data_IF_008753399814
#
_entry.id   IF_008753399814
#
_cell.length_a   1.000
_cell.length_b   1.000
_cell.length_c   1.000
_cell.angle_alpha   90.00
_cell.angle_beta   90.00
_cell.angle_gamma   90.00
#
_symmetry.space_group_name_H-M   'P 1'
#
loop_
_entity.id
_entity.type
_entity.pdbx_description
1 polymer ?
#
# COMPACT_ATOMS: atom_id res chain seq x y z
N UNK A 1 -5.03 -27.30 1.87
CA UNK A 1 -4.74 -26.11 2.39
C UNK A 1 -3.41 -26.02 1.23
N UNK A 2 -2.71 -24.23 0.87
CA UNK A 2 -1.43 -24.32 0.42
C UNK A 2 -0.81 -24.33 1.59
N UNK A 3 0.44 -24.76 1.69
CA UNK A 3 1.56 -25.10 2.19
C UNK A 3 2.56 -23.71 1.76
N UNK A 4 3.46 -22.60 2.81
CA UNK A 4 4.10 -21.76 2.38
C UNK A 4 4.82 -22.01 0.96
N UNK A 5 5.13 -23.15 0.85
CA UNK A 5 5.67 -23.45 -0.57
C UNK A 5 4.67 -23.70 -1.74
N UNK A 6 3.66 -23.29 -1.79
CA UNK A 6 3.01 -23.36 -2.92
C UNK A 6 2.72 -21.65 -3.03
N UNK A 7 3.07 -20.53 -2.34
CA UNK A 7 3.04 -19.30 -2.97
C UNK A 7 3.81 -18.81 -3.70
N UNK A 8 3.40 -18.60 -4.74
CA UNK A 8 4.43 -18.09 -6.21
C UNK A 8 4.76 -16.37 -5.95
N UNK A 9 3.28 -16.04 -5.87
CA UNK A 9 2.69 -14.52 -6.07
C UNK A 9 1.90 -14.15 -4.53
N UNK A 10 2.45 -12.78 -4.36
CA UNK A 10 1.86 -12.30 -2.96
C UNK A 10 1.14 -11.03 -3.65
N UNK A 11 -0.09 -10.38 -2.95
CA UNK A 11 -0.37 -9.14 -3.04
C UNK A 11 -1.02 -8.54 -2.03
N UNK A 12 -0.18 -6.73 -1.64
CA UNK A 12 0.26 -6.31 -0.42
C UNK A 12 -0.83 -5.00 -0.93
N UNK A 13 -1.98 -4.85 -0.23
CA UNK A 13 -2.76 -3.65 -0.27
C UNK A 13 -2.67 -2.71 0.74
N UNK A 14 -2.10 -0.97 0.21
CA UNK A 14 -1.80 -0.61 1.66
C UNK A 14 -2.68 0.92 1.37
N UNK A 15 -3.16 1.44 2.61
CA UNK A 15 -3.66 3.08 2.27
C UNK A 15 -2.22 4.07 1.83
N UNK A 16 -1.46 4.16 2.60
CA UNK A 16 -0.25 4.99 2.25
C UNK A 16 1.01 4.48 2.39
N UNK A 17 1.99 5.31 1.49
CA UNK A 17 3.21 5.06 1.97
C UNK A 17 3.83 4.72 2.81
N UNK A 18 4.88 3.53 2.99
CA UNK A 18 5.32 3.20 4.52
C UNK A 18 4.42 1.85 5.15
N UNK A 19 3.09 2.12 5.23
CA UNK A 19 2.27 1.11 5.71
C UNK A 19 2.57 0.03 5.53
N UNK A 20 2.97 -0.71 4.70
CA UNK A 20 3.80 -1.89 4.19
C UNK A 20 4.65 -2.37 4.86
N UNK A 21 5.92 -1.97 4.83
CA UNK A 21 7.06 -1.40 5.68
C UNK A 21 6.51 -1.92 7.49
N UNK A 22 6.25 -0.86 7.96
CA UNK A 22 5.53 -0.88 9.49
C UNK A 22 5.08 -2.79 9.63
N UNK A 23 3.76 -2.56 8.75
CA UNK A 23 2.69 -3.72 9.35
C UNK A 23 3.68 -4.98 9.06
N UNK A 24 3.74 -5.51 7.67
CA UNK A 24 4.54 -6.43 7.02
C UNK A 24 5.72 -6.88 6.63
N UNK A 25 6.68 -5.63 6.88
CA UNK A 25 8.57 -5.46 6.19
C UNK A 25 9.00 -6.87 6.33
N UNK A 26 8.69 -7.88 7.37
CA UNK A 26 9.56 -9.32 8.09
C UNK A 26 8.81 -10.33 7.21
N UNK A 27 7.32 -10.00 7.12
CA UNK A 27 6.74 -10.93 6.12
C UNK A 27 7.52 -10.59 4.74
N UNK A 28 7.42 -10.12 4.39
CA UNK A 28 7.42 -9.50 3.07
C UNK A 28 9.02 -9.37 2.44
N UNK A 29 9.72 -9.44 3.21
CA UNK A 29 11.32 -9.84 3.20
C UNK A 29 11.41 -11.70 2.89
N UNK A 30 10.95 -12.00 3.83
CA UNK A 30 10.80 -13.38 3.73
C UNK A 30 10.20 -14.21 2.67
N UNK A 31 9.24 -13.48 2.15
CA UNK A 31 8.41 -13.86 0.90
C UNK A 31 9.98 -13.41 -0.23
N UNK A 32 9.94 -12.29 -0.52
CA UNK A 32 10.98 -12.11 -1.47
C UNK A 32 12.29 -12.96 -1.54
N UNK A 33 12.91 -13.34 -0.32
CA UNK A 33 14.31 -14.03 -0.19
C UNK A 33 13.50 -15.50 -0.45
N UNK A 34 12.42 -15.35 -0.21
CA UNK A 34 12.13 -17.21 -1.01
C UNK A 34 11.60 -17.44 -2.50
N UNK A 35 11.76 -16.13 -3.15
CA UNK A 35 12.02 -16.00 -4.51
C UNK A 35 9.89 -16.26 -5.05
N UNK A 36 8.90 -15.70 -4.15
CA UNK A 36 7.77 -14.77 -3.60
C UNK A 36 7.50 -13.87 -4.87
N UNK A 37 7.29 -13.38 -5.73
CA UNK A 37 6.51 -12.13 -6.68
C UNK A 37 5.38 -11.76 -5.71
N UNK A 38 6.03 -10.51 -5.42
CA UNK A 38 5.24 -9.87 -4.32
C UNK A 38 4.89 -8.22 -5.13
N UNK A 39 3.41 -8.00 -4.89
CA UNK A 39 3.21 -6.88 -5.97
C UNK A 39 2.41 -5.86 -5.07
N UNK A 40 3.31 -4.52 -4.97
CA UNK A 40 2.17 -3.37 -3.96
C UNK A 40 1.41 -2.73 -4.37
N UNK A 41 -0.22 -2.65 -3.88
CA UNK A 41 -0.94 -1.65 -4.49
C UNK A 41 -1.10 -0.83 -3.16
N UNK A 42 -0.68 0.85 -3.44
CA UNK A 42 -0.51 2.04 -2.12
C UNK A 42 -1.35 2.95 -3.17
N UNK A 43 -2.37 2.71 -2.22
CA UNK A 43 -3.60 3.77 -2.41
C UNK A 43 -3.34 5.44 -2.87
N UNK A 44 -2.86 5.99 -1.99
CA UNK A 44 -2.89 7.20 -1.83
C UNK A 44 -1.14 7.49 -1.96
N UNK A 45 -1.29 8.99 -2.26
CA UNK A 45 0.26 9.48 -1.90
C UNK A 45 0.64 9.55 -0.69
N UNK A 46 0.20 9.51 0.16
CA UNK A 46 0.89 10.34 1.89
C UNK A 46 0.91 11.82 1.64
N UNK A 47 0.53 12.65 1.30
CA UNK A 47 0.51 13.89 1.21
C UNK A 47 0.33 14.65 2.53
N UNK A 48 -0.76 14.27 3.55
CA UNK A 48 -0.69 14.69 5.06
C UNK A 48 0.67 14.53 5.75
N UNK A 49 1.74 13.28 5.38
CA UNK A 49 2.87 12.78 6.22
C UNK A 49 3.83 14.08 5.98
N UNK A 50 4.80 13.84 6.52
CA UNK A 50 5.72 14.74 6.61
C UNK A 50 5.83 16.11 8.03
N UNK A 51 6.71 16.40 8.22
CA UNK A 51 7.02 17.69 9.28
C UNK A 51 7.76 18.97 8.85
N UNK A 52 8.69 18.66 8.30
CA UNK A 52 9.81 19.47 7.66
C UNK A 52 8.86 20.61 7.23
N UNK A 53 9.07 21.64 7.45
CA UNK A 53 8.59 23.56 7.42
C UNK A 53 9.06 23.77 6.28
N UNK A 54 10.82 23.17 5.53
CA UNK A 54 11.40 23.37 4.77
C UNK A 54 10.80 23.11 3.33
N UNK A 55 9.69 22.26 3.55
CA UNK A 55 9.91 21.49 1.96
C UNK A 55 8.03 21.82 1.79
N UNK A 56 7.77 22.51 0.62
CA UNK A 56 6.84 22.89 -0.19
C UNK A 56 5.88 21.30 0.05
N UNK A 57 4.38 21.92 0.36
CA UNK A 57 3.55 20.37 0.66
C UNK A 57 3.19 20.16 -0.44
N UNK A 58 2.88 20.59 -2.12
CA UNK A 58 2.59 19.80 -3.03
C UNK A 58 4.10 18.86 -3.77
N UNK A 59 5.44 18.97 -2.85
CA UNK A 59 6.74 18.55 -3.33
C UNK A 59 5.93 16.98 -2.58
N UNK A 60 5.57 16.57 -1.37
CA UNK A 60 5.22 15.58 -0.48
C UNK A 60 4.86 14.38 -1.19
N UNK A 61 4.05 14.16 -2.01
CA UNK A 61 3.88 12.97 -2.30
C UNK A 61 4.61 12.29 -3.33
N UNK A 62 5.55 13.42 -4.24
CA UNK A 62 6.79 12.47 -4.94
C UNK A 62 7.53 12.40 -4.29
N UNK A 63 8.17 12.97 -3.31
CA UNK A 63 9.13 12.55 -1.74
C UNK A 63 8.69 10.92 -2.05
N UNK A 64 7.20 11.35 -1.34
CA UNK A 64 6.95 9.78 -0.73
C UNK A 64 6.86 8.74 -1.72
N UNK A 65 6.28 8.61 -2.55
CA UNK A 65 6.83 7.44 -3.85
C UNK A 65 8.15 7.59 -4.08
N UNK A 66 8.83 8.41 -3.96
CA UNK A 66 10.28 7.84 -3.98
C UNK A 66 10.67 7.01 -3.08
N UNK A 67 10.17 6.99 -1.91
CA UNK A 67 10.49 6.57 -0.68
C UNK A 67 10.06 5.23 -0.47
N UNK A 68 9.06 5.21 -0.82
CA UNK A 68 8.23 3.68 -0.96
C UNK A 68 8.62 2.82 -1.71
N UNK A 69 9.32 3.19 -3.25
CA UNK A 69 9.75 2.56 -3.97
C UNK A 69 11.20 2.32 -3.73
N UNK A 70 12.03 3.22 -2.93
CA UNK A 70 13.40 2.54 -2.26
C UNK A 70 12.81 1.99 -1.34
N UNK A 71 12.33 1.44 -0.60
CA UNK A 71 11.86 0.72 0.72
C UNK A 71 11.36 -0.30 0.31
N UNK A 72 10.59 -0.31 -0.86
CA UNK A 72 9.97 -1.74 -1.65
C UNK A 72 11.55 -2.35 -2.06
N UNK A 73 12.06 -2.21 -2.84
CA UNK A 73 13.33 -2.31 -3.59
C UNK A 73 14.06 -3.13 -2.33
N UNK A 74 14.50 -2.37 -1.16
CA UNK A 74 15.15 -3.09 -0.07
C UNK A 74 14.53 -4.06 0.64
N UNK A 75 13.33 -4.34 0.13
CA UNK A 75 12.96 -5.66 0.80
C UNK A 75 12.81 -6.62 -0.96
N UNK A 76 13.21 -6.74 -1.50
CA UNK A 76 13.19 -7.34 -2.78
C UNK A 76 11.98 -7.04 -3.80
N UNK A 77 10.96 -6.48 -3.43
CA UNK A 77 10.13 -6.14 -4.31
C UNK A 77 10.26 -5.00 -5.53
N UNK A 78 9.36 -5.78 -6.46
CA UNK A 78 9.77 -4.58 -7.70
C UNK A 78 8.87 -4.11 -8.40
N UNK A 79 7.47 -4.34 -8.60
CA UNK A 79 6.30 -4.24 -8.76
C UNK A 79 5.64 -3.25 -7.43
N UNK A 80 5.38 -1.88 -7.81
CA UNK A 80 4.95 -1.06 -7.02
C UNK A 80 3.83 -0.08 -7.68
N UNK A 81 2.72 -0.22 -7.60
CA UNK A 81 1.56 0.32 -8.24
C UNK A 81 0.47 1.72 -7.20
N UNK A 82 0.98 2.63 -7.68
CA UNK A 82 -0.07 3.71 -7.04
C UNK A 82 -1.10 4.39 -7.34
N UNK A 83 -1.89 4.44 -6.79
CA UNK A 83 -3.65 4.56 -7.37
C UNK A 83 -3.69 6.08 -7.60
N UNK A 84 -2.66 6.47 -6.86
CA UNK A 84 -3.18 8.31 -6.28
C UNK A 84 -4.32 9.26 -5.99
N UNK A 85 -4.82 8.22 -5.54
CA UNK A 85 -5.99 9.34 -4.51
C UNK A 85 -5.48 9.89 -3.14
N UNK A 86 -6.07 10.59 -2.96
CA UNK A 86 -5.78 11.59 -2.01
C UNK A 86 -6.11 11.15 -0.96
N UNK A 87 -5.57 11.71 0.18
CA UNK A 87 -5.78 10.93 1.26
C UNK A 87 -6.94 11.56 2.18
N UNK A 88 -7.37 10.53 2.73
CA UNK A 88 -9.02 10.51 3.63
C UNK A 88 -10.24 10.29 2.13
N UNK A 89 -9.79 10.40 0.53
CA UNK A 89 -10.67 9.70 -0.31
C UNK A 89 -11.23 8.46 -0.41
N UNK A 90 -10.03 7.27 0.43
CA UNK A 90 -10.73 5.80 0.34
C UNK A 90 -11.47 5.86 1.41
N UNK A 91 -13.00 5.62 0.26
CA UNK A 91 -14.52 5.50 0.86
C UNK A 91 -14.52 3.72 0.88
N UNK A 92 -15.35 3.25 2.09
CA UNK A 92 -15.79 1.99 2.05
C UNK A 92 -16.98 1.90 0.81
N UNK A 93 -16.78 1.18 -0.12
CA UNK A 93 -18.03 0.67 -1.08
C UNK A 93 -17.87 1.63 -2.53
N UNK A 94 -16.47 2.28 -2.75
CA UNK A 94 -16.31 2.79 -3.74
C UNK A 94 -15.61 1.56 -5.07
N UNK A 95 -16.58 2.00 -5.81
CA UNK A 95 -16.64 0.91 -7.33
C UNK A 95 -15.21 1.39 -7.93
N UNK A 96 -15.10 2.38 -8.01
CA UNK A 96 -14.33 2.46 -9.14
C UNK A 96 -12.51 2.14 -8.22
N UNK A 97 -12.42 2.04 -7.10
CA UNK A 97 -11.31 1.69 -6.18
C UNK A 97 -11.15 0.17 -6.78
N UNK A 98 -12.43 -0.53 -6.31
CA UNK A 98 -12.99 -1.94 -6.37
C UNK A 98 -12.23 -2.06 -7.60
N UNK A 99 -13.03 -1.38 -8.88
CA UNK A 99 -12.66 -2.15 -10.31
C UNK A 99 -11.42 -1.94 -10.78
N UNK A 100 -10.29 -1.02 -10.29
CA UNK A 100 -9.11 -0.93 -10.08
C UNK A 100 -8.31 -1.99 -9.33
N UNK A 101 -8.61 -2.22 -8.18
CA UNK A 101 -8.02 -3.38 -7.52
C UNK A 101 -8.20 -4.93 -8.37
N UNK A 102 -9.68 -4.66 -8.43
CA UNK A 102 -9.83 -6.21 -9.63
C UNK A 102 -8.90 -6.47 -10.55
N UNK A 103 -8.60 -5.74 -11.35
CA UNK A 103 -7.90 -5.47 -12.50
C UNK A 103 -6.65 -6.07 -11.54
N UNK A 104 -6.21 -5.73 -11.12
CA UNK A 104 -4.75 -5.79 -10.27
C UNK A 104 -4.78 -7.11 -10.09
N UNK A 105 -5.87 -7.40 -9.45
CA UNK A 105 -5.97 -9.00 -8.98
C UNK A 105 -6.03 -10.13 -9.71
N UNK A 106 -6.79 -9.25 -11.19
CA UNK A 106 -6.84 -10.41 -12.08
C UNK A 106 -5.10 -10.56 -13.00
N UNK A 107 -4.93 -9.50 -12.73
CA UNK A 107 -3.52 -9.45 -13.50
C UNK A 107 -2.22 -9.86 -12.73
N UNK A 108 -2.21 -9.80 -11.93
CA UNK A 108 -1.32 -10.52 -10.78
C UNK A 108 -1.44 -12.04 -10.36
N UNK A 109 -2.95 -12.35 -10.06
CA UNK A 109 -3.48 -14.09 -9.56
C UNK A 109 -2.37 -14.38 -8.43
N UNK A 110 -2.83 -13.50 -7.32
CA UNK A 110 -1.91 -13.60 -6.14
C UNK A 110 -2.65 -15.36 -5.58
N UNK A 111 -2.00 -16.03 -4.74
CA UNK A 111 -2.21 -17.44 -3.88
C UNK A 111 -2.54 -16.27 -2.62
N UNK A 112 -1.53 -15.21 -2.39
CA UNK A 112 -1.83 -14.54 -1.02
C UNK A 112 -2.40 -13.03 -1.40
N UNK A 113 -3.16 -12.64 -0.46
CA UNK A 113 -3.33 -11.15 -0.43
C UNK A 113 -3.05 -10.71 1.16
N UNK A 114 -2.69 -9.51 1.26
CA UNK A 114 -2.94 -8.99 3.05
C UNK A 114 -3.54 -7.68 2.50
N UNK A 115 -3.72 -7.30 3.58
CA UNK A 115 -3.79 -5.64 3.63
C UNK A 115 -3.53 -5.20 4.67
N UNK A 116 -3.25 -3.63 4.80
CA UNK A 116 -2.89 -2.88 6.06
C UNK A 116 -4.85 -2.61 6.92
N UNK A 117 -5.17 -2.71 7.96
CA UNK A 117 -6.15 -2.66 8.84
C UNK A 117 -6.03 -0.35 9.23
N UNK A 118 -5.73 -0.05 8.28
CA UNK A 118 -5.48 1.33 8.71
C UNK A 118 -7.43 1.83 7.68
N UNK A 119 -7.43 2.48 9.29
CA UNK A 119 -8.70 3.77 9.19
C UNK A 119 -8.23 4.89 8.08
N UNK A 120 -8.52 5.10 6.72
CA UNK A 120 -8.53 6.04 6.01
C UNK A 120 -9.75 6.79 6.35
N UNK A 121 -10.26 7.52 7.70
CA UNK A 121 -11.06 8.11 8.13
C UNK A 121 -11.04 8.98 9.11
N UNK A 122 -10.79 10.36 9.45
CA UNK A 122 -10.17 10.87 10.67
C UNK A 122 -12.01 10.44 11.45
N UNK A 123 -11.54 10.02 12.71
CA UNK A 123 -12.91 10.14 13.86
C UNK A 123 -13.55 11.69 13.85
N UNK A 124 -14.08 12.68 13.20
CA UNK A 124 -14.40 13.72 13.13
C UNK A 124 -16.11 13.86 13.16
N UNK A 125 -16.49 12.92 13.49
CA UNK A 125 -17.92 13.43 14.18
C UNK A 125 -18.38 13.17 15.50
N UNK A 126 -17.54 14.16 16.32
CA UNK A 126 -17.88 14.37 17.39
C UNK A 126 -18.88 15.57 17.14
N UNK A 127 -19.82 15.40 16.93
CA UNK A 127 -20.65 16.80 17.02
C UNK A 127 -21.74 16.00 18.46
N UNK A 128 -21.23 16.77 19.39
CA UNK A 128 -21.94 17.65 20.79
C UNK A 128 -23.31 18.00 20.47
N UNK A 129 -24.53 17.02 20.48
CA UNK A 129 -25.90 18.27 20.19
C UNK A 129 -26.93 17.29 20.21
#
# INVERSE_FOLDING_TARGET
>A
MLTEHDIERALVIVAHPDDAEFWAGGTIARWTDTGVAVTYCVLTDGETGGYDASIPRGDIPRIRRDEQQKAAASLGVKDVRFFGLAEGEVQPGDMQLRRALVAVIRAVRPQRVTWSRHQCGSQATGTAG
#
